data_IF_485462921521
#
_entry.id   IF_485462921521
#
_cell.length_a   1.000
_cell.length_b   1.000
_cell.length_c   1.000
_cell.angle_alpha   90.00
_cell.angle_beta   90.00
_cell.angle_gamma   90.00
#
_symmetry.space_group_name_H-M   'P 1'
#
loop_
_entity.id
_entity.type
_entity.pdbx_description
1 polymer ?
#
# COMPACT_ATOMS: atom_id res chain seq x y z
N UNK A 1 -0.97 17.56 -2.77
CA UNK A 1 -1.34 17.07 -1.07
C UNK A 1 -1.72 15.53 -1.17
N UNK A 2 -0.87 14.62 -1.33
CA UNK A 2 -0.74 13.48 -1.63
C UNK A 2 -1.33 12.36 -0.13
N UNK A 3 -2.51 12.41 0.07
CA UNK A 3 -3.09 11.89 1.06
C UNK A 3 -3.90 10.47 0.56
N UNK A 4 -2.95 9.75 0.35
CA UNK A 4 -3.24 8.15 0.63
C UNK A 4 -4.30 7.39 1.94
N UNK A 5 -5.45 7.53 1.98
CA UNK A 5 -6.19 6.66 2.85
C UNK A 5 -6.01 5.50 3.51
N UNK A 6 -5.47 4.92 4.70
CA UNK A 6 -5.27 3.06 4.80
C UNK A 6 -6.16 2.21 4.20
N UNK A 7 -7.28 2.90 4.42
CA UNK A 7 -8.44 1.67 3.66
C UNK A 7 -8.04 1.52 2.25
N UNK A 8 -8.01 2.83 1.08
CA UNK A 8 -7.22 2.55 -0.12
C UNK A 8 -5.86 1.65 0.01
N UNK A 9 -5.13 1.61 0.64
CA UNK A 9 -4.34 0.17 0.78
C UNK A 9 -5.02 -0.68 1.17
N UNK A 10 -5.73 -0.82 1.86
CA UNK A 10 -6.37 -1.90 2.35
C UNK A 10 -7.27 -3.09 0.92
N UNK A 11 -8.31 -1.89 0.15
CA UNK A 11 -8.44 -2.62 -0.66
C UNK A 11 -7.70 -2.72 -1.75
N UNK A 12 -7.02 -2.15 -2.10
CA UNK A 12 -5.87 -2.37 -2.90
C UNK A 12 -5.34 -3.81 -2.78
N UNK A 13 -4.57 -4.07 -1.63
CA UNK A 13 -4.18 -5.44 -0.98
C UNK A 13 -4.84 -6.83 -1.37
N UNK A 14 -6.57 -6.65 -0.47
CA UNK A 14 -7.82 -7.47 -0.74
C UNK A 14 -8.02 -7.90 -2.32
N UNK A 15 -8.00 -6.72 -2.98
CA UNK A 15 -7.72 -7.24 -4.70
C UNK A 15 -6.84 -7.59 -5.10
N UNK A 16 -5.77 -7.40 -4.46
CA UNK A 16 -4.58 -8.17 -5.32
C UNK A 16 -4.36 -9.34 -4.51
N UNK A 17 -4.62 -9.79 -3.22
CA UNK A 17 -4.43 -11.05 -3.06
C UNK A 17 -5.92 -11.46 -2.72
N UNK A 18 -6.97 -11.38 -3.78
CA UNK A 18 -8.46 -12.09 -3.09
C UNK A 18 -8.84 -12.82 -1.85
N UNK A 19 -8.14 -11.65 -0.79
CA UNK A 19 -8.89 -12.24 0.19
C UNK A 19 -9.01 -11.33 1.08
N UNK A 20 -9.52 -11.33 2.63
CA UNK A 20 -9.89 -10.42 3.56
C UNK A 20 -8.44 -9.97 4.23
N UNK A 21 -8.25 -8.72 4.58
CA UNK A 21 -7.23 -8.39 5.14
C UNK A 21 -7.62 -7.08 6.54
N UNK A 22 -7.09 -7.20 7.15
CA UNK A 22 -7.23 -5.89 8.51
C UNK A 22 -5.90 -5.45 8.21
N UNK A 23 -6.65 -3.68 8.52
CA UNK A 23 -5.64 -2.49 8.50
C UNK A 23 -4.61 -2.10 9.32
N UNK A 24 -4.36 -3.52 10.22
CA UNK A 24 -3.34 -3.05 11.32
C UNK A 24 -2.36 -4.69 11.09
N UNK A 25 -2.96 -5.68 9.82
CA UNK A 25 -2.01 -6.72 9.41
C UNK A 25 -0.92 -6.98 8.45
N UNK A 26 0.01 -7.14 9.35
CA UNK A 26 1.06 -7.04 8.40
C UNK A 26 0.66 -8.23 6.59
N UNK A 27 1.15 -7.21 5.72
CA UNK A 27 0.61 -7.62 4.87
C UNK A 27 1.59 -8.87 4.14
N UNK A 28 3.01 -9.14 4.58
CA UNK A 28 3.89 -9.68 3.94
C UNK A 28 3.53 -11.33 5.24
N UNK A 29 3.20 -11.35 5.99
CA UNK A 29 2.55 -12.05 7.00
C UNK A 29 1.25 -12.63 6.77
N UNK A 30 0.39 -12.36 6.08
CA UNK A 30 -0.74 -12.21 4.63
C UNK A 30 -0.03 -12.67 3.30
N UNK A 31 1.19 -12.97 3.35
CA UNK A 31 1.17 -13.55 2.06
C UNK A 31 0.99 -12.57 0.40
N UNK A 32 1.59 -11.36 1.10
CA UNK A 32 1.60 -10.99 0.01
C UNK A 32 3.33 -10.28 -0.20
N UNK A 33 3.46 -10.64 -1.45
CA UNK A 33 4.90 -11.00 -2.68
C UNK A 33 5.25 -9.52 -3.20
N UNK A 34 6.28 -9.58 -3.53
CA UNK A 34 7.17 -8.16 -4.54
C UNK A 34 6.17 -8.32 -5.87
N UNK A 35 5.45 -9.49 -6.03
CA UNK A 35 4.49 -9.10 -7.54
C UNK A 35 3.06 -8.47 -6.82
N UNK A 36 2.61 -8.89 -5.85
CA UNK A 36 1.37 -8.38 -5.27
C UNK A 36 2.17 -6.71 -4.49
N UNK A 37 3.26 -6.75 -4.41
CA UNK A 37 3.21 -5.19 -4.16
C UNK A 37 3.47 -4.23 -5.50
N UNK A 38 4.43 -4.98 -6.41
CA UNK A 38 3.96 -4.17 -7.86
C UNK A 38 2.35 -4.07 -8.39
N UNK A 39 1.66 -4.76 -8.86
CA UNK A 39 0.15 -4.94 -9.04
C UNK A 39 -0.39 -3.53 -7.86
N UNK A 40 -0.24 -3.98 -6.47
CA UNK A 40 -1.04 -2.55 -5.86
C UNK A 40 -0.42 -1.07 -5.79
N UNK A 41 0.77 -1.15 -6.46
CA UNK A 41 1.42 0.09 -6.56
C UNK A 41 0.72 0.58 -8.49
N UNK A 42 0.86 -0.32 -9.20
CA UNK A 42 -0.22 0.12 -10.23
C UNK A 42 -1.44 0.13 -9.78
N UNK A 43 -2.54 -0.33 -9.54
CA UNK A 43 -3.67 -0.10 -8.96
C UNK A 43 -3.67 1.29 -8.31
N UNK A 44 -2.86 1.39 -7.16
CA UNK A 44 -3.04 2.67 -6.18
C UNK A 44 -2.73 4.07 -7.65
N UNK A 45 -2.01 3.71 -8.21
CA UNK A 45 -1.53 4.92 -9.28
C UNK A 45 -2.36 5.07 -10.47
N UNK A 46 -3.44 4.05 -10.60
CA UNK A 46 -4.51 3.84 -11.40
C UNK A 46 -5.93 4.62 -11.20
N UNK A 47 -6.05 4.49 -9.74
CA UNK A 47 -7.16 5.31 -8.84
C UNK A 47 -6.79 6.44 -8.20
N UNK A 48 -5.90 6.45 -7.94
CA UNK A 48 -5.31 7.99 -6.88
C UNK A 48 -5.01 9.13 -7.76
N UNK A 49 -3.90 8.27 -8.89
CA UNK A 49 -2.83 9.54 -9.71
C UNK A 49 -1.76 8.92 -8.85
N UNK A 50 -1.16 8.13 -7.64
CA UNK A 50 0.06 8.60 -6.89
C UNK A 50 0.88 7.15 -7.29
N UNK A 51 2.22 7.63 -7.38
CA UNK A 51 3.40 6.62 -7.86
C UNK A 51 3.47 6.45 -6.24
N UNK A 52 3.34 5.42 -5.79
CA UNK A 52 3.43 4.93 -4.47
C UNK A 52 5.31 4.40 -4.71
N UNK A 53 5.66 4.48 -3.91
CA UNK A 53 7.68 3.79 -3.75
C UNK A 53 7.32 2.18 -3.43
N UNK A 54 8.27 1.18 -3.81
CA UNK A 54 8.32 -0.15 -3.01
C UNK A 54 8.85 0.28 -2.10
N UNK A 55 9.89 0.54 -1.36
CA UNK A 55 9.72 0.34 -0.43
C UNK A 55 9.15 0.95 0.74
N UNK A 56 8.00 2.16 0.61
CA UNK A 56 6.91 2.07 1.69
C UNK A 56 6.10 0.81 2.48
N UNK A 57 6.22 -0.19 1.30
CA UNK A 57 5.40 -1.28 1.39
C UNK A 57 6.17 -2.25 2.74
N UNK A 58 7.52 -1.76 2.33
CA UNK A 58 8.46 -3.17 3.08
C UNK A 58 8.78 -2.18 4.54
N UNK A 59 8.62 -1.26 4.57
CA UNK A 59 8.93 -0.29 6.08
C UNK A 59 7.71 -0.49 6.56
N UNK A 60 6.54 0.49 5.74
CA UNK A 60 5.09 0.10 6.57
C UNK A 60 4.88 -1.24 6.96
N UNK A 61 4.84 -2.34 6.45
CA UNK A 61 4.37 -3.44 6.86
C UNK A 61 2.97 -3.76 6.69
N UNK A 62 2.11 -2.62 7.22
CA UNK A 62 0.40 -2.37 7.37
C UNK A 62 -0.04 -1.49 6.77
N UNK A 63 -0.80 -1.78 6.34
CA UNK A 63 -1.99 -0.66 5.21
C UNK A 63 -1.87 0.71 6.51
N UNK A 64 -2.18 0.50 7.63
CA UNK A 64 -1.82 1.98 8.08
C UNK A 64 -0.72 2.65 8.61
N UNK A 65 0.10 1.89 8.77
CA UNK A 65 1.47 2.64 8.26
C UNK A 65 2.41 3.11 7.23
N UNK A 66 1.90 2.14 6.05
CA UNK A 66 2.25 2.62 4.61
C UNK A 66 1.19 3.65 3.94
N UNK A 67 0.06 4.40 4.40
CA UNK A 67 -0.43 5.27 4.23
C UNK A 67 0.57 6.44 4.53
N UNK A 68 0.81 6.41 6.30
CA UNK A 68 1.58 7.53 7.11
C UNK A 68 2.60 7.41 6.04
N UNK A 69 3.52 6.83 5.80
CA UNK A 69 4.41 6.87 5.25
C UNK A 69 4.81 8.07 3.68
N UNK A 70 3.49 7.32 2.65
CA UNK A 70 2.79 8.24 1.62
C UNK A 70 2.68 9.73 1.65
N UNK A 71 1.81 9.80 2.94
CA UNK A 71 1.73 11.11 3.66
C UNK A 71 2.80 12.18 4.26
N UNK A 72 3.94 11.53 4.52
CA UNK A 72 5.14 12.30 4.72
C UNK A 72 5.61 12.82 3.64
N UNK A 73 6.90 13.33 4.07
CA UNK A 73 7.43 14.32 2.97
C UNK A 73 8.30 13.34 2.37
N UNK A 74 8.08 12.43 2.43
CA UNK A 74 8.98 11.44 1.03
C UNK A 74 8.97 10.68 0.48
N UNK A 75 7.49 11.29 -0.39
CA UNK A 75 7.65 11.09 -1.52
C UNK A 75 7.87 12.11 -2.71
N UNK A 76 8.92 12.72 -2.15
CA UNK A 76 9.86 13.59 -3.25
C UNK A 76 11.33 13.44 -3.19
N UNK A 77 11.57 12.24 -3.61
CA UNK A 77 13.09 11.76 -4.46
C UNK A 77 13.47 10.83 -5.44
#
# INVERSE_FOLDING_TARGET
>A
MTDISPAAITDCVRTVLDRELADDTDIFAAGVDSLAVLRCRALLKERTGVKVPGHVFFEGRTPARIAGLIGGPHARR
#
